data_IF_900607935942
#
_entry.id   IF_900607935942
#
_cell.length_a   1.000
_cell.length_b   1.000
_cell.length_c   1.000
_cell.angle_alpha   90.00
_cell.angle_beta   90.00
_cell.angle_gamma   90.00
#
_symmetry.space_group_name_H-M   'P 1'
#
loop_
_entity.id
_entity.type
_entity.pdbx_description
1 polymer ?
#
# COMPACT_ATOMS: atom_id res chain seq x y z
N UNK A 1 10.43 1.41 -42.34
CA UNK A 1 10.38 1.75 -41.27
C UNK A 1 11.48 0.92 -40.38
N UNK A 2 12.44 2.28 -40.11
CA UNK A 2 13.05 2.52 -38.97
C UNK A 2 13.15 1.87 -37.64
N UNK A 3 14.04 0.51 -36.82
CA UNK A 3 13.93 0.47 -35.52
C UNK A 3 13.43 1.15 -34.80
N UNK A 4 13.36 2.91 -34.72
CA UNK A 4 12.66 3.72 -33.85
C UNK A 4 10.96 3.65 -34.12
N UNK A 5 10.89 3.99 -35.75
CA UNK A 5 9.26 3.83 -35.95
C UNK A 5 8.80 2.60 -35.52
N UNK A 6 9.22 1.34 -35.44
CA UNK A 6 9.03 0.36 -34.88
C UNK A 6 8.97 0.39 -33.57
N UNK A 7 9.47 1.06 -32.57
CA UNK A 7 9.29 0.87 -31.02
C UNK A 7 8.31 2.13 -31.20
N UNK A 8 8.43 2.93 -31.45
CA UNK A 8 7.02 4.28 -31.57
C UNK A 8 5.72 3.40 -31.89
N UNK A 9 5.62 3.05 -32.83
CA UNK A 9 4.29 2.34 -32.88
C UNK A 9 3.47 1.56 -32.19
N UNK A 10 4.83 0.71 -31.37
CA UNK A 10 4.42 -0.44 -30.58
C UNK A 10 4.37 0.37 -28.90
N UNK A 11 4.54 1.33 -28.88
CA UNK A 11 4.57 2.68 -27.55
C UNK A 11 3.36 3.09 -27.80
N UNK A 12 2.74 3.47 -28.63
CA UNK A 12 1.49 4.28 -29.15
C UNK A 12 0.02 3.35 -29.15
N UNK A 13 0.36 1.44 -29.72
CA UNK A 13 -0.56 0.45 -29.22
C UNK A 13 -0.46 0.33 -27.60
N UNK A 14 0.84 0.08 -27.22
CA UNK A 14 0.47 -0.13 -25.97
C UNK A 14 -0.22 0.90 -24.73
N UNK A 15 -0.01 2.50 -25.14
CA UNK A 15 -0.96 3.66 -24.52
C UNK A 15 -2.51 3.95 -24.75
N UNK A 16 -2.86 3.06 -25.63
CA UNK A 16 -3.85 2.64 -25.99
C UNK A 16 -4.66 1.56 -25.56
N UNK A 17 -3.79 0.26 -25.13
CA UNK A 17 -4.19 -0.61 -24.20
C UNK A 17 -4.16 -0.29 -23.04
N UNK A 18 -3.72 0.30 -22.52
CA UNK A 18 -3.87 0.92 -21.40
C UNK A 18 -4.71 2.20 -20.84
N UNK A 19 -5.22 3.15 -21.69
CA UNK A 19 -6.01 4.21 -21.72
C UNK A 19 -5.16 5.15 -21.37
N UNK A 20 -3.91 5.33 -21.55
CA UNK A 20 -2.91 6.12 -20.85
C UNK A 20 -2.03 6.83 -22.21
N UNK A 21 -1.48 8.23 -22.07
CA UNK A 21 -0.67 8.53 -22.85
C UNK A 21 0.78 8.41 -22.19
N UNK A 22 1.40 7.76 -23.60
CA UNK A 22 2.97 7.24 -23.54
C UNK A 22 3.43 8.24 -24.70
N UNK A 23 4.91 8.63 -23.60
CA UNK A 23 5.99 9.41 -24.73
C UNK A 23 6.75 8.58 -25.21
N UNK A 24 6.45 9.11 -26.53
CA UNK A 24 7.13 8.08 -27.83
C UNK A 24 8.42 8.74 -28.07
N UNK A 25 9.00 9.78 -27.46
CA UNK A 25 10.65 10.26 -27.53
C UNK A 25 11.53 9.75 -26.64
N UNK A 26 12.24 9.66 -27.35
CA UNK A 26 13.81 9.09 -26.46
C UNK A 26 14.70 8.56 -27.95
N UNK A 27 15.50 8.13 -27.39
CA UNK A 27 16.39 7.53 -28.08
C UNK A 27 16.06 5.54 -28.07
N UNK A 28 16.31 4.79 -29.03
CA UNK A 28 16.40 3.39 -28.93
C UNK A 28 15.94 2.49 -27.36
N UNK A 29 17.11 2.46 -27.28
CA UNK A 29 17.16 2.20 -26.08
C UNK A 29 15.86 2.40 -25.07
N UNK A 30 15.75 3.71 -24.85
CA UNK A 30 14.40 4.15 -23.79
C UNK A 30 13.04 3.73 -24.19
N UNK A 31 12.93 4.03 -25.35
CA UNK A 31 11.18 3.48 -26.34
C UNK A 31 11.29 1.86 -25.74
N UNK A 32 12.63 1.02 -26.27
CA UNK A 32 12.65 -0.32 -25.92
C UNK A 32 12.42 -0.58 -24.22
N UNK A 33 13.37 0.16 -23.37
CA UNK A 33 12.92 -0.06 -21.88
C UNK A 33 11.44 0.22 -21.53
N UNK A 34 10.89 1.74 -21.98
CA UNK A 34 9.41 2.14 -22.05
C UNK A 34 8.23 0.61 -22.37
N UNK A 35 8.73 0.07 -23.39
CA UNK A 35 7.69 -1.27 -24.34
C UNK A 35 7.64 -2.35 -23.16
N UNK A 36 8.87 -2.89 -22.54
CA UNK A 36 9.02 -3.92 -21.73
C UNK A 36 8.69 -3.93 -20.45
N UNK A 37 8.53 -2.69 -19.90
CA UNK A 37 7.75 -2.18 -18.96
C UNK A 37 6.19 -2.07 -19.17
N UNK A 38 5.82 -1.57 -19.96
CA UNK A 38 4.40 -1.26 -20.44
C UNK A 38 3.73 -2.84 -20.62
N UNK A 39 4.84 -3.89 -21.41
CA UNK A 39 4.29 -5.24 -21.40
C UNK A 39 4.33 -5.95 -20.27
N UNK A 40 5.08 -5.94 -19.39
CA UNK A 40 5.03 -6.36 -18.40
C UNK A 40 3.79 -6.43 -17.58
N UNK A 41 3.49 -4.78 -17.40
CA UNK A 41 1.90 -4.57 -16.58
C UNK A 41 1.05 -4.98 -17.47
N UNK A 42 0.56 -4.83 -18.61
CA UNK A 42 -0.66 -5.43 -19.31
C UNK A 42 -0.27 -7.32 -19.20
N UNK A 43 0.88 -7.87 -19.62
CA UNK A 43 0.53 -9.25 -19.30
C UNK A 43 0.38 -9.61 -18.20
N UNK A 44 0.55 -8.94 -16.73
CA UNK A 44 0.60 -8.59 -15.28
C UNK A 44 -1.04 -8.85 -14.97
N UNK A 45 -1.57 -8.10 -15.86
CA UNK A 45 -3.14 -8.13 -15.85
C UNK A 45 -3.58 -9.36 -16.19
N UNK A 46 -3.44 -10.38 -16.99
CA UNK A 46 -3.83 -11.32 -17.39
C UNK A 46 -3.89 -12.55 -16.76
N UNK A 47 -3.54 -12.55 -15.72
CA UNK A 47 -3.93 -13.83 -14.43
C UNK A 47 -5.11 -13.08 -13.80
N UNK A 48 -6.19 -12.54 -14.22
CA UNK A 48 -7.14 -12.52 -13.57
C UNK A 48 -8.66 -13.04 -13.98
N UNK A 49 -8.95 -14.09 -14.86
CA UNK A 49 -10.01 -14.25 -15.33
C UNK A 49 -10.61 -15.93 -13.99
N UNK A 50 -11.05 -15.96 -13.20
CA UNK A 50 -12.60 -16.16 -13.23
C UNK A 50 -13.53 -16.34 -12.53
N UNK A 51 -14.72 -15.36 -11.49
CA UNK A 51 -14.94 -15.86 -10.64
C UNK A 51 -16.28 -15.62 -10.51
N UNK A 52 -17.28 -15.68 -11.14
CA UNK A 52 -19.04 -16.08 -10.48
C UNK A 52 -19.72 -14.40 -11.14
N UNK A 53 -20.17 -14.81 -12.77
CA UNK A 53 -21.36 -14.34 -12.66
C UNK A 53 -22.44 -14.63 -11.79
N UNK A 54 -23.75 -13.76 -11.05
CA UNK A 54 -24.30 -13.94 -10.21
C UNK A 54 -25.47 -12.68 -10.24
N UNK A 55 -26.57 -12.09 -11.46
CA UNK A 55 -27.18 -12.26 -11.40
C UNK A 55 -28.39 -12.71 -10.59
N UNK A 56 -29.21 -11.69 -9.79
CA UNK A 56 -30.72 -11.59 -8.95
C UNK A 56 -30.58 -10.63 -8.35
N UNK A 57 -32.22 -10.44 -8.77
CA UNK A 57 -33.11 -9.47 -8.55
C UNK A 57 -33.28 -8.09 -7.29
N UNK A 58 -34.10 -7.23 -7.84
CA UNK A 58 -35.21 -6.49 -7.99
C UNK A 58 -35.77 -6.89 -6.25
N UNK A 59 -35.85 -5.89 -5.55
CA UNK A 59 -37.00 -5.56 -4.90
C UNK A 59 -37.07 -4.23 -3.67
N UNK A 60 -37.72 -3.31 -4.25
CA UNK A 60 -38.04 -2.46 -3.90
C UNK A 60 -38.93 -2.83 -2.98
N UNK A 61 -39.07 -2.72 -1.74
CA UNK A 61 -39.56 -1.91 -0.62
C UNK A 61 -39.42 -1.78 0.76
N UNK A 62 -39.55 -0.46 0.68
CA UNK A 62 -39.52 0.16 1.73
C UNK A 62 -39.97 -0.07 3.77
N UNK A 63 -38.91 -0.38 4.44
CA UNK A 63 -40.25 0.49 5.84
C UNK A 63 -39.54 0.41 6.82
N UNK A 64 -38.36 1.38 7.71
CA UNK A 64 -38.51 1.86 9.07
C UNK A 64 -38.45 0.92 10.12
N UNK A 65 -36.95 0.62 10.40
CA UNK A 65 -36.51 0.63 11.96
C UNK A 65 -35.11 1.31 12.68
N UNK A 66 -35.20 2.81 12.97
CA UNK A 66 -34.75 3.21 13.88
C UNK A 66 -32.78 2.42 14.57
N UNK A 67 -31.64 2.69 14.44
CA UNK A 67 -30.91 2.36 15.39
C UNK A 67 -29.49 3.26 14.92
N UNK A 68 -29.97 4.90 15.39
CA UNK A 68 -28.93 5.33 15.93
C UNK A 68 -27.33 5.59 15.75
N UNK A 69 -26.39 5.03 14.96
CA UNK A 69 -24.92 5.44 14.84
C UNK A 69 -24.29 6.77 14.43
N UNK A 70 -23.98 8.01 15.04
CA UNK A 70 -23.32 9.14 14.91
C UNK A 70 -22.23 9.07 13.84
N UNK A 71 -22.56 9.57 13.09
CA UNK A 71 -21.67 10.55 12.26
C UNK A 71 -20.77 11.27 13.36
N UNK A 72 -19.96 11.27 13.75
CA UNK A 72 -18.97 12.21 14.32
C UNK A 72 -17.26 11.34 14.83
N UNK A 73 -16.41 12.74 14.49
CA UNK A 73 -15.19 12.81 14.47
C UNK A 73 -14.09 11.83 13.79
N UNK A 74 -13.15 12.18 12.81
CA UNK A 74 -12.13 13.75 13.47
C UNK A 74 -11.75 13.00 14.51
N UNK A 75 -11.13 12.01 15.03
CA UNK A 75 -10.36 11.57 16.38
C UNK A 75 -9.37 11.94 16.13
N UNK A 76 -8.93 13.05 16.39
CA UNK A 76 -7.89 13.41 17.02
C UNK A 76 -7.71 12.88 18.19
N UNK A 77 -6.25 12.22 18.02
CA UNK A 77 -5.50 11.72 18.95
C UNK A 77 -6.00 11.51 20.56
N UNK A 78 -7.03 10.19 20.29
CA UNK A 78 -7.09 9.60 21.85
C UNK A 78 -5.64 9.26 21.98
N UNK A 79 -5.49 9.97 23.02
CA UNK A 79 -3.96 9.24 24.41
C UNK A 79 -4.70 8.47 24.63
N UNK A 80 -4.75 7.37 24.32
CA UNK A 80 -5.21 5.99 24.78
C UNK A 80 -3.51 5.70 26.08
N UNK A 81 -3.95 5.85 26.74
CA UNK A 81 -2.91 5.01 28.56
C UNK A 81 -1.49 4.78 28.08
N UNK A 82 -1.34 5.61 28.29
CA UNK A 82 0.45 5.52 29.02
C UNK A 82 -0.11 4.70 29.99
N UNK A 83 0.03 3.03 30.56
CA UNK A 83 1.64 3.32 30.98
C UNK A 83 2.41 1.95 30.68
N UNK A 84 1.70 0.94 29.87
CA UNK A 84 2.54 -0.32 29.74
C UNK A 84 2.39 -0.92 28.23
N UNK A 85 3.46 0.15 28.01
CA UNK A 85 4.32 0.06 26.47
C UNK A 85 5.54 -0.46 26.77
N UNK A 86 6.43 -1.27 26.36
CA UNK A 86 7.42 -1.88 26.38
C UNK A 86 8.15 -0.76 25.40
N UNK A 87 9.55 -0.71 25.89
CA UNK A 87 10.61 -0.07 24.91
C UNK A 87 11.21 -1.00 24.13
N UNK A 88 11.31 -0.90 22.68
CA UNK A 88 12.41 -1.72 21.88
C UNK A 88 13.48 -1.04 20.77
N UNK A 89 14.53 -1.20 20.86
CA UNK A 89 15.68 -0.66 20.23
C UNK A 89 15.33 -1.70 18.77
N UNK A 90 14.74 -1.41 17.28
CA UNK A 90 14.89 -1.67 16.36
C UNK A 90 16.27 -1.76 15.44
N UNK A 91 15.84 -2.89 14.93
CA UNK A 91 17.36 -3.14 14.42
C UNK A 91 17.15 -3.53 12.53
N UNK A 92 15.78 -3.53 12.28
CA UNK A 92 15.64 -2.96 10.85
C UNK A 92 14.58 -2.10 10.55
N UNK A 93 14.48 -1.28 9.04
CA UNK A 93 13.79 -0.25 8.73
C UNK A 93 11.97 -1.19 9.28
N UNK A 94 11.10 -0.91 9.98
CA UNK A 94 9.59 -1.70 10.52
C UNK A 94 8.65 -0.83 9.45
N UNK A 95 7.43 -1.37 9.30
CA UNK A 95 5.84 -0.56 9.47
C UNK A 95 5.50 -1.24 10.91
N UNK A 96 5.11 -0.44 11.99
CA UNK A 96 4.47 -0.74 12.90
C UNK A 96 3.68 0.56 13.58
N UNK A 97 2.81 0.09 14.29
CA UNK A 97 2.34 1.88 15.31
C UNK A 97 3.01 1.45 16.50
N UNK A 98 3.67 2.30 16.56
CA UNK A 98 4.62 2.37 17.48
C UNK A 98 4.18 3.92 18.25
N UNK A 99 5.08 4.21 19.29
CA UNK A 99 5.41 5.52 20.17
C UNK A 99 6.65 5.75 19.86
N UNK A 100 7.25 6.87 19.75
CA UNK A 100 8.50 7.42 19.80
C UNK A 100 9.02 7.50 21.33
N UNK A 101 10.09 7.05 21.96
CA UNK A 101 10.54 6.73 23.31
C UNK A 101 10.72 8.31 23.84
N UNK A 102 11.35 9.04 23.35
CA UNK A 102 11.46 10.81 24.19
C UNK A 102 10.39 11.17 23.63
N UNK A 103 9.84 11.58 22.17
CA UNK A 103 8.64 12.29 21.57
C UNK A 103 7.56 11.85 22.18
N UNK A 104 7.23 10.60 22.46
CA UNK A 104 5.72 10.58 22.40
C UNK A 104 5.10 10.46 21.39
N UNK A 105 5.27 10.67 20.09
CA UNK A 105 4.67 10.96 18.93
C UNK A 105 4.32 9.53 18.15
N UNK A 106 3.06 9.49 17.44
CA UNK A 106 2.78 8.06 16.67
C UNK A 106 3.75 8.10 15.48
N UNK A 107 4.80 6.45 15.67
CA UNK A 107 5.40 6.49 14.41
C UNK A 107 4.63 5.49 13.46
N UNK A 108 4.63 5.44 12.23
CA UNK A 108 4.13 4.48 11.46
C UNK A 108 5.01 3.77 10.49
N UNK A 109 6.35 4.29 10.59
CA UNK A 109 7.59 3.44 10.10
C UNK A 109 9.03 4.07 11.09
N UNK A 110 9.89 3.80 11.01
CA UNK A 110 10.67 3.13 11.83
C UNK A 110 12.20 3.16 11.39
N UNK A 111 13.12 3.39 11.43
CA UNK A 111 14.45 3.46 10.92
C UNK A 111 15.44 2.26 12.07
N UNK A 112 16.50 1.61 11.56
CA UNK A 112 17.00 0.26 12.63
C UNK A 112 17.78 1.73 13.20
N UNK A 113 18.23 1.16 14.77
CA UNK A 113 18.81 2.07 15.77
C UNK A 113 17.68 2.92 16.39
N UNK A 114 16.25 2.96 16.01
CA UNK A 114 15.57 4.04 16.97
C UNK A 114 14.79 2.58 17.75
N UNK A 115 14.43 3.93 18.81
CA UNK A 115 14.38 3.44 19.95
C UNK A 115 12.35 3.87 20.34
N UNK A 116 11.69 3.06 20.45
CA UNK A 116 10.26 3.07 20.38
C UNK A 116 9.83 2.23 21.07
N UNK A 117 7.97 2.76 21.42
CA UNK A 117 7.51 2.22 22.63
C UNK A 117 6.27 1.55 22.05
N UNK A 118 5.91 -0.49 22.57
CA UNK A 118 5.24 -0.77 21.76
C UNK A 118 4.25 -1.59 22.65
N UNK A 119 3.27 -2.56 22.75
CA UNK A 119 2.75 -3.19 23.49
C UNK A 119 3.67 -4.45 23.59
N UNK A 120 3.36 -4.67 24.49
CA UNK A 120 4.31 -5.99 25.16
C UNK A 120 4.31 -7.13 23.91
N UNK A 121 3.27 -7.78 23.18
CA UNK A 121 2.78 -8.73 22.43
C UNK A 121 4.04 -8.17 21.29
N UNK A 122 3.24 -6.91 20.68
CA UNK A 122 4.31 -6.61 19.41
C UNK A 122 5.94 -6.69 19.80
N UNK A 123 6.48 -6.30 21.14
CA UNK A 123 7.44 -6.38 21.43
C UNK A 123 8.24 -7.92 21.50
N UNK A 124 7.09 -9.05 21.77
CA UNK A 124 7.90 -10.65 21.65
C UNK A 124 8.05 -10.65 20.32
N UNK A 125 6.89 -10.41 19.52
CA UNK A 125 7.14 -10.74 18.27
C UNK A 125 7.91 -9.97 17.28
N UNK A 126 8.94 -8.68 17.39
CA UNK A 126 9.53 -8.45 17.04
C UNK A 126 10.88 -8.67 17.47
N UNK A 127 11.01 -9.05 18.44
CA UNK A 127 12.40 -10.16 19.12
C UNK A 127 12.63 -11.16 18.37
N UNK A 128 11.32 -12.01 18.51
CA UNK A 128 11.24 -13.55 18.21
C UNK A 128 11.90 -13.92 16.96
N UNK A 129 11.50 -12.60 16.14
CA UNK A 129 11.56 -12.30 14.71
C UNK A 129 13.35 -11.87 14.20
N UNK A 130 13.75 -11.17 15.34
CA UNK A 130 14.87 -10.72 15.22
C UNK A 130 15.08 -9.14 14.39
N UNK A 131 13.61 -8.71 14.52
CA UNK A 131 13.88 -7.26 14.53
C UNK A 131 13.69 -6.06 15.16
N UNK A 132 13.64 -6.06 16.50
CA UNK A 132 14.10 -5.84 17.55
C UNK A 132 14.90 -6.16 18.26
N UNK A 133 15.42 -5.44 19.80
CA UNK A 133 15.77 -5.89 20.83
C UNK A 133 15.76 -5.05 21.92
N UNK A 134 15.11 -5.60 23.37
CA UNK A 134 15.19 -5.16 24.65
C UNK A 134 16.00 -3.99 24.71
N UNK A 135 15.58 -3.14 25.56
CA UNK A 135 16.52 -2.01 26.02
C UNK A 135 16.74 -1.43 27.70
#
# INVERSE_FOLDING_TARGET
MTEKEKLIARLSELGTQLNRDVSTSGTIQELTMRIAELEEELDGDTDSVDGENGEQNSSDSADSADSDFADTEKTKSVVTTTDDRVSVETLATLHVDALHATRNETISIVEPGVIIRVSEQDADELIEKGLAREV
#
